data_IF_166246957869
#
_entry.id   IF_166246957869
#
_cell.length_a   1.000
_cell.length_b   1.000
_cell.length_c   1.000
_cell.angle_alpha   90.00
_cell.angle_beta   90.00
_cell.angle_gamma   90.00
#
_symmetry.space_group_name_H-M   'P 1'
#
loop_
_entity.id
_entity.type
_entity.pdbx_description
1 polymer ?
#
# COMPACT_ATOMS: atom_id res chain seq x y z
N UNK A 1 -19.50 -20.09 27.43
CA UNK A 1 -18.14 -20.03 27.66
C UNK A 1 -17.50 -18.73 26.24
N UNK A 2 -17.39 -17.93 26.54
CA UNK A 2 -16.68 -16.63 25.57
C UNK A 2 -15.52 -17.12 24.90
N UNK A 3 -15.44 -17.79 23.80
CA UNK A 3 -13.89 -18.22 23.53
C UNK A 3 -13.06 -16.65 22.98
N UNK A 4 -12.23 -16.22 23.67
CA UNK A 4 -11.78 -15.12 23.46
C UNK A 4 -10.43 -15.88 22.10
N UNK A 5 -10.38 -16.15 21.22
CA UNK A 5 -9.19 -16.96 20.60
C UNK A 5 -8.31 -15.31 20.62
N UNK A 6 -6.67 -15.72 21.24
CA UNK A 6 -5.76 -15.00 21.16
C UNK A 6 -5.15 -15.24 20.08
N UNK A 7 -5.20 -14.56 19.17
CA UNK A 7 -4.76 -14.33 18.03
C UNK A 7 -3.12 -13.68 18.19
N UNK A 8 -2.54 -14.47 17.92
CA UNK A 8 -0.87 -14.17 17.95
C UNK A 8 -0.30 -13.77 16.95
N UNK A 9 0.06 -12.06 17.38
CA UNK A 9 0.81 -11.65 16.43
C UNK A 9 2.10 -12.00 16.18
N UNK A 10 2.50 -13.04 15.44
CA UNK A 10 3.87 -13.28 15.14
C UNK A 10 4.52 -12.25 14.26
N UNK A 11 5.31 -11.22 14.93
CA UNK A 11 5.87 -10.60 13.69
C UNK A 11 7.63 -10.68 13.69
N UNK A 12 7.70 -11.43 12.80
CA UNK A 12 9.43 -12.10 11.76
C UNK A 12 9.95 -11.13 11.30
N UNK A 13 10.64 -9.77 11.83
CA UNK A 13 11.94 -9.28 11.57
C UNK A 13 12.58 -9.75 10.46
N UNK A 14 12.81 -10.38 9.31
CA UNK A 14 13.96 -11.28 9.02
C UNK A 14 14.24 -10.11 7.82
N UNK A 15 15.91 -9.86 7.83
CA UNK A 15 16.91 -9.03 6.90
C UNK A 15 16.94 -9.88 6.25
N UNK A 16 16.64 -9.57 4.54
CA UNK A 16 16.95 -9.83 3.54
C UNK A 16 18.36 -9.01 3.07
N UNK A 17 19.59 -9.92 2.89
CA UNK A 17 20.68 -9.08 2.19
C UNK A 17 20.16 -9.79 0.78
N UNK A 18 19.79 -8.90 0.02
CA UNK A 18 19.84 -9.05 -1.20
C UNK A 18 20.59 -8.36 -2.11
N UNK A 19 21.39 -8.75 -2.88
CA UNK A 19 21.94 -9.15 -3.75
C UNK A 19 21.48 -7.74 -4.58
N UNK A 20 22.97 -6.97 -4.88
CA UNK A 20 22.69 -5.35 -5.95
C UNK A 20 21.80 -4.33 -5.59
N UNK A 21 22.34 -4.20 -4.33
CA UNK A 21 22.15 -2.32 -4.43
C UNK A 21 22.82 -2.01 -3.47
N UNK A 22 24.22 -1.09 -3.43
CA UNK A 22 25.24 -0.68 -2.81
C UNK A 22 24.76 0.36 -2.02
N UNK A 23 25.46 0.09 -0.64
CA UNK A 23 25.21 0.88 0.49
C UNK A 23 23.75 0.96 1.34
N UNK A 24 23.43 0.00 1.55
CA UNK A 24 21.44 -0.17 1.87
C UNK A 24 21.74 -1.40 2.69
N UNK A 25 20.93 -1.16 3.64
CA UNK A 25 20.37 -2.51 4.44
C UNK A 25 18.66 -2.84 4.84
N UNK A 26 18.09 -3.49 4.50
CA UNK A 26 16.52 -3.75 4.26
C UNK A 26 16.49 -4.83 5.11
N UNK A 27 15.27 -4.05 6.39
CA UNK A 27 14.74 -5.50 7.11
C UNK A 27 13.29 -5.52 6.65
N UNK A 28 12.51 -6.84 7.09
CA UNK A 28 11.46 -6.76 6.52
C UNK A 28 10.45 -7.39 8.02
N UNK A 29 9.62 -7.29 7.85
CA UNK A 29 8.54 -7.62 8.59
C UNK A 29 6.97 -8.26 8.24
N UNK A 30 6.87 -9.22 8.54
CA UNK A 30 6.15 -10.24 8.26
C UNK A 30 4.90 -9.75 9.06
N UNK A 31 3.54 -9.83 8.77
CA UNK A 31 2.38 -9.96 10.30
C UNK A 31 1.35 -10.82 9.59
N UNK A 32 0.60 -11.46 10.09
CA UNK A 32 -0.46 -12.42 9.31
C UNK A 32 -1.72 -11.92 10.74
N UNK A 33 -2.65 -11.68 9.92
CA UNK A 33 -3.90 -11.47 10.82
C UNK A 33 -5.14 -12.18 9.83
N UNK A 34 -6.51 -12.72 11.40
CA UNK A 34 -6.69 -13.24 10.09
C UNK A 34 -7.72 -12.73 8.98
N UNK A 35 -7.79 -11.34 8.49
CA UNK A 35 -7.91 -10.39 7.63
C UNK A 35 -7.02 -10.64 6.42
N UNK A 36 -5.83 -10.54 6.61
CA UNK A 36 -4.89 -11.05 5.50
C UNK A 36 -3.30 -10.55 5.97
N UNK A 37 -2.02 -10.29 5.06
CA UNK A 37 -1.27 -10.65 5.45
C UNK A 37 -0.59 -8.83 5.25
N UNK A 38 -0.09 -8.37 6.15
CA UNK A 38 1.02 -6.87 6.53
C UNK A 38 1.84 -7.07 5.99
N UNK A 39 2.73 -6.84 4.86
CA UNK A 39 4.50 -7.27 4.69
C UNK A 39 5.40 -5.62 4.95
N UNK A 40 6.17 -5.04 5.70
CA UNK A 40 6.59 -3.73 5.96
C UNK A 40 8.09 -4.24 5.20
N UNK A 41 8.76 -3.14 4.33
CA UNK A 41 10.14 -3.49 4.46
C UNK A 41 10.83 -1.66 4.67
N UNK A 42 11.79 -1.69 5.66
CA UNK A 42 12.31 -0.75 6.25
C UNK A 42 14.02 -1.05 5.60
N UNK A 43 14.21 0.46 4.91
CA UNK A 43 15.42 0.75 4.11
C UNK A 43 16.11 1.35 4.96
N UNK A 44 17.69 1.51 5.21
CA UNK A 44 18.74 2.18 6.16
C UNK A 44 19.76 2.27 5.04
N UNK A 45 20.39 3.34 5.24
CA UNK A 45 21.72 3.85 5.12
C UNK A 45 22.80 2.62 5.78
N UNK A 46 23.90 1.93 5.00
CA UNK A 46 24.60 0.95 5.68
C UNK A 46 25.41 1.26 6.43
N UNK A 47 25.91 2.59 6.43
CA UNK A 47 27.15 2.50 7.12
C UNK A 47 26.58 3.53 8.00
N UNK A 48 25.45 4.23 8.31
CA UNK A 48 25.34 5.54 9.41
C UNK A 48 23.94 4.90 10.04
N UNK A 49 23.51 3.90 9.55
CA UNK A 49 21.90 3.06 9.82
C UNK A 49 20.62 3.97 10.07
N UNK A 50 20.88 5.34 9.11
CA UNK A 50 19.89 6.28 9.36
C UNK A 50 18.73 5.69 8.68
N UNK A 51 17.54 5.41 8.85
CA UNK A 51 16.29 5.00 8.18
C UNK A 51 16.09 6.08 6.63
N UNK A 52 15.74 5.06 5.51
CA UNK A 52 15.62 6.08 4.47
C UNK A 52 14.51 6.09 4.28
N UNK A 53 13.76 5.15 3.90
CA UNK A 53 12.50 4.58 3.29
C UNK A 53 11.61 3.50 4.03
N UNK A 54 10.53 3.68 4.24
CA UNK A 54 9.46 2.09 4.56
C UNK A 54 8.30 2.16 3.41
N UNK A 55 8.04 0.93 3.25
CA UNK A 55 7.18 0.71 2.35
C UNK A 55 6.14 -0.68 3.34
N UNK A 56 5.27 0.00 3.01
CA UNK A 56 4.10 -1.62 3.77
C UNK A 56 3.09 -1.94 3.24
N UNK A 57 2.63 -3.00 2.56
CA UNK A 57 2.27 -3.89 1.85
C UNK A 57 1.26 -4.73 2.93
N UNK A 58 -0.20 -4.49 2.21
CA UNK A 58 -1.26 -5.30 3.02
C UNK A 58 -2.12 -6.17 1.77
N UNK A 59 -2.15 -7.38 2.36
CA UNK A 59 -2.47 -8.13 1.09
C UNK A 59 -3.41 -9.37 1.95
N UNK A 60 -4.87 -9.59 0.82
CA UNK A 60 -5.80 -10.07 0.96
C UNK A 60 -5.59 -11.46 1.38
N UNK A 61 -6.81 -12.49 2.04
CA UNK A 61 -6.16 -13.90 2.10
C UNK A 61 -6.57 -14.74 0.89
N UNK A 62 -6.21 -14.49 -0.09
CA UNK A 62 -6.00 -14.54 -1.50
C UNK A 62 -4.79 -14.14 -1.90
N UNK A 63 -3.85 -13.28 -1.27
CA UNK A 63 -2.47 -13.01 -1.37
C UNK A 63 -2.42 -11.84 -2.28
N UNK A 64 -3.97 -11.11 -2.99
CA UNK A 64 -4.22 -10.28 -3.68
C UNK A 64 -3.86 -8.53 -3.28
N UNK A 65 -2.59 -8.03 -3.29
CA UNK A 65 -2.37 -7.03 -2.89
C UNK A 65 -3.59 -5.71 -2.77
N UNK A 66 -3.97 -5.31 -1.26
CA UNK A 66 -4.99 -4.43 -1.58
C UNK A 66 -4.42 -2.97 -1.00
N UNK A 67 -3.35 -3.02 -0.49
CA UNK A 67 -2.53 -1.81 -0.04
C UNK A 67 -1.35 -1.46 -0.25
N UNK A 68 -0.67 -0.26 -0.87
CA UNK A 68 0.76 0.09 -0.24
C UNK A 68 0.58 1.54 0.28
N UNK A 69 1.55 1.55 1.47
CA UNK A 69 1.92 3.15 1.67
C UNK A 69 3.42 3.13 1.68
N UNK A 70 3.78 4.19 1.59
CA UNK A 70 5.21 4.83 0.93
C UNK A 70 5.92 5.45 2.12
N UNK A 71 6.78 5.51 2.67
CA UNK A 71 7.24 6.69 4.05
C UNK A 71 8.68 7.02 3.91
N UNK A 72 8.90 8.28 3.90
CA UNK A 72 10.35 8.43 4.10
C UNK A 72 10.44 8.73 5.84
N UNK A 73 11.86 8.62 5.96
CA UNK A 73 12.15 9.14 7.17
C UNK A 73 12.37 10.65 6.89
N UNK A 74 12.05 11.14 8.36
CA UNK A 74 12.33 12.90 8.65
C UNK A 74 13.35 13.05 10.21
N UNK A 75 14.32 13.54 9.81
CA UNK A 75 15.68 13.47 11.00
C UNK A 75 14.72 14.65 12.16
N UNK A 76 13.91 14.98 11.86
CA UNK A 76 13.67 15.99 13.08
C UNK A 76 12.05 15.76 13.25
N UNK A 77 11.72 14.12 12.88
CA UNK A 77 10.37 13.92 14.01
C UNK A 77 9.69 12.77 13.12
N UNK A 78 10.59 11.48 12.49
CA UNK A 78 10.17 10.33 12.06
C UNK A 78 9.94 9.80 10.87
N UNK A 79 8.85 8.90 10.90
CA UNK A 79 7.92 8.46 9.33
C UNK A 79 7.25 9.55 8.99
N UNK A 80 7.82 9.89 7.48
CA UNK A 80 6.74 10.97 7.19
C UNK A 80 5.65 10.26 5.88
N UNK A 81 4.48 10.06 5.74
CA UNK A 81 4.10 9.69 4.20
C UNK A 81 4.67 10.42 3.05
N UNK A 82 4.75 9.78 1.98
CA UNK A 82 4.60 10.02 0.68
C UNK A 82 3.97 9.56 0.09
N UNK A 83 3.24 8.70 -0.58
CA UNK A 83 2.06 8.07 -1.11
C UNK A 83 1.87 6.74 -0.57
N UNK A 84 0.42 6.54 -1.34
CA UNK A 84 -0.52 5.31 -1.38
C UNK A 84 -0.68 5.36 -1.92
N UNK A 85 -1.29 4.07 -2.31
CA UNK A 85 -1.50 3.05 -3.69
C UNK A 85 -2.97 1.83 -2.89
N UNK A 86 -3.97 1.79 -3.49
CA UNK A 86 -5.26 1.22 -2.91
C UNK A 86 -5.49 0.37 -4.10
N UNK A 87 -6.03 -0.66 -4.23
CA UNK A 87 -6.72 -1.89 -5.19
C UNK A 87 -7.53 -2.81 -5.32
N UNK A 88 -8.28 -2.58 -6.18
CA UNK A 88 -9.57 -2.85 -6.63
C UNK A 88 -9.31 -4.25 -7.46
N UNK A 89 -9.55 -5.65 -6.98
CA UNK A 89 -9.81 -6.68 -8.38
C UNK A 89 -11.35 -6.77 -8.71
N UNK A 90 -11.38 -7.01 -10.19
CA UNK A 90 -12.81 -7.69 -10.61
C UNK A 90 -13.16 -9.47 -10.17
N UNK A 91 -14.19 -9.71 -10.37
CA UNK A 91 -14.55 -11.27 -10.04
C UNK A 91 -13.94 -12.18 -10.47
N UNK A 92 -12.94 -12.05 -11.72
CA UNK A 92 -12.05 -13.04 -12.11
C UNK A 92 -10.38 -12.76 -11.32
N UNK A 93 -10.21 -11.81 -10.60
CA UNK A 93 -9.21 -12.01 -10.08
C UNK A 93 -8.32 -10.70 -9.95
N UNK A 94 -8.78 -10.29 -11.54
CA UNK A 94 -7.56 -9.32 -12.72
C UNK A 94 -7.43 -7.72 -11.30
N UNK A 95 -6.74 -7.06 -11.49
CA UNK A 95 -6.64 -5.61 -11.20
C UNK A 95 -7.70 -4.58 -11.96
N UNK A 96 -8.66 -4.47 -11.50
CA UNK A 96 -9.61 -3.55 -11.94
C UNK A 96 -9.37 -2.01 -12.44
N UNK A 97 -8.58 -1.49 -10.29
CA UNK A 97 -8.79 -0.20 -10.35
C UNK A 97 -7.55 0.17 -9.56
N UNK A 98 -6.54 0.85 -9.73
CA UNK A 98 -5.71 1.55 -8.74
C UNK A 98 -5.77 2.73 -8.30
N UNK A 99 -6.08 3.41 -7.16
CA UNK A 99 -5.87 4.77 -7.09
C UNK A 99 -4.44 5.54 -6.33
N UNK A 100 -3.99 5.96 -6.60
CA UNK A 100 -2.69 6.64 -6.07
C UNK A 100 -3.55 8.21 -5.38
N UNK A 101 -2.85 8.34 -4.14
CA UNK A 101 -3.10 9.43 -3.34
C UNK A 101 -1.25 9.96 -2.64
N UNK A 102 -1.28 11.15 -3.02
CA UNK A 102 0.01 11.36 -2.83
C UNK A 102 -0.19 12.58 -1.39
N UNK A 103 0.77 12.35 -0.17
CA UNK A 103 1.13 13.15 0.45
C UNK A 103 0.94 14.66 0.49
N UNK A 104 0.17 15.39 1.27
CA UNK A 104 0.43 17.05 1.43
C UNK A 104 1.12 17.40 2.68
N UNK A 105 2.18 17.47 2.21
CA UNK A 105 2.90 17.78 3.65
C UNK A 105 2.90 19.37 4.36
N UNK A 106 2.24 20.05 3.79
CA UNK A 106 1.77 21.27 4.62
C UNK A 106 0.28 21.12 4.76
N UNK A 107 -0.79 20.56 4.56
CA UNK A 107 -1.49 20.13 5.34
C UNK A 107 -1.59 19.27 6.32
N UNK A 108 -0.21 18.62 6.42
CA UNK A 108 -0.45 16.84 7.15
C UNK A 108 -1.24 16.19 6.93
N UNK A 109 -1.48 15.62 5.35
CA UNK A 109 -3.18 15.01 5.30
C UNK A 109 -2.49 14.29 4.30
N UNK A 110 -3.12 13.47 3.35
CA UNK A 110 -3.74 12.99 2.64
C UNK A 110 -3.95 14.14 0.93
N UNK A 111 -3.62 13.98 -0.10
CA UNK A 111 -3.96 15.09 -1.27
C UNK A 111 -5.58 14.56 -1.06
N UNK A 112 -6.09 15.82 -1.43
CA UNK A 112 -7.93 16.31 -2.00
C UNK A 112 -7.99 15.62 -3.05
N UNK A 113 -6.62 14.72 -3.77
CA UNK A 113 -6.93 14.97 -5.62
C UNK A 113 -6.22 13.39 -5.24
N UNK A 114 -7.06 12.30 -6.14
CA UNK A 114 -6.32 10.86 -6.32
C UNK A 114 -6.09 10.56 -7.90
N UNK A 115 -5.16 10.39 -8.49
CA UNK A 115 -5.16 9.77 -9.68
C UNK A 115 -6.02 8.13 -8.82
N UNK A 116 -6.41 7.99 -10.39
CA UNK A 116 -7.67 6.67 -10.39
C UNK A 116 -7.59 6.16 -11.95
N UNK A 117 -6.51 4.75 -11.70
CA UNK A 117 -6.37 4.18 -12.95
C UNK A 117 -7.13 2.85 -13.25
N UNK A 118 -8.45 2.97 -14.04
CA UNK A 118 -9.33 1.95 -14.14
C UNK A 118 -8.75 0.89 -15.31
N UNK A 119 -8.63 -0.14 -15.18
CA UNK A 119 -8.41 -1.33 -16.06
C UNK A 119 -9.77 -1.84 -16.63
N UNK A 120 -9.56 -1.47 -18.04
CA UNK A 120 -10.75 -2.16 -19.20
C UNK A 120 -10.34 -3.45 -19.55
N UNK A 121 -11.32 -4.63 -19.41
CA UNK A 121 -11.21 -6.05 -20.27
C UNK A 121 -12.25 -6.07 -20.88
N UNK A 122 -12.15 -6.80 -22.14
CA UNK A 122 -13.54 -8.05 -23.16
C UNK A 122 -14.07 -8.87 -21.79
N UNK A 123 -15.11 -9.65 -22.38
CA UNK A 123 -15.75 -10.18 -21.70
C UNK A 123 -15.07 -11.58 -21.29
N UNK A 124 -13.96 -11.98 -22.41
CA UNK A 124 -12.59 -12.89 -22.45
C UNK A 124 -12.27 -12.74 -21.08
N UNK A 125 -12.28 -11.66 -20.57
CA UNK A 125 -11.43 -11.08 -19.30
C UNK A 125 -9.86 -10.31 -19.90
N UNK A 126 -9.66 -10.54 -20.86
CA UNK A 126 -8.70 -10.04 -21.87
C UNK A 126 -8.28 -8.71 -21.95
N UNK A 127 -7.41 -7.66 -21.31
CA UNK A 127 -6.93 -6.66 -20.94
C UNK A 127 -7.01 -5.88 -22.52
N UNK A 128 -7.73 -4.70 -22.31
CA UNK A 128 -7.67 -4.04 -23.16
C UNK A 128 -7.19 -2.51 -23.25
N UNK A 129 -7.42 -1.73 -22.21
CA UNK A 129 -6.91 -0.42 -22.31
C UNK A 129 -6.86 0.05 -20.71
N UNK A 130 -6.41 1.04 -20.45
CA UNK A 130 -6.38 1.82 -18.75
C UNK A 130 -7.14 3.41 -19.05
N UNK A 131 -7.90 3.59 -18.34
CA UNK A 131 -8.30 5.33 -18.36
C UNK A 131 -8.31 5.66 -17.01
N UNK A 132 -7.23 6.97 -17.59
CA UNK A 132 -6.86 7.85 -15.71
C UNK A 132 -7.56 8.72 -15.76
N UNK A 133 -7.83 8.56 -14.19
CA UNK A 133 -8.87 9.52 -13.78
C UNK A 133 -8.32 10.47 -12.73
N UNK A 134 -8.66 12.14 -12.72
CA UNK A 134 -8.27 12.85 -11.75
C UNK A 134 -9.37 12.86 -10.75
N UNK A 135 -9.83 12.77 -9.41
CA UNK A 135 -11.23 12.67 -8.12
C UNK A 135 -10.73 13.59 -7.44
N UNK A 136 -11.76 14.15 -6.99
CA UNK A 136 -11.64 14.97 -5.43
C UNK A 136 -12.22 14.49 -4.55
N UNK A 137 -11.55 14.01 -3.79
CA UNK A 137 -11.88 12.84 -2.52
C UNK A 137 -12.39 13.83 -1.55
N UNK A 138 -12.60 15.29 -1.85
CA UNK A 138 -13.41 15.83 -0.76
C UNK A 138 -14.56 15.46 -0.98
N UNK A 139 -15.73 15.00 -1.86
CA UNK A 139 -16.86 14.46 -2.14
C UNK A 139 -17.20 12.95 -1.20
N UNK A 140 -17.78 13.41 0.22
CA UNK A 140 -17.64 12.14 1.11
C UNK A 140 -19.02 11.40 0.38
N UNK A 141 -19.41 11.87 0.06
CA UNK A 141 -21.38 11.54 -0.24
C UNK A 141 -21.77 12.18 -1.54
N UNK A 142 -21.49 11.58 -2.32
CA UNK A 142 -22.09 11.72 -3.52
C UNK A 142 -22.13 10.40 -4.77
N UNK A 143 -23.05 9.15 -3.94
CA UNK A 143 -23.50 8.25 -4.92
C UNK A 143 -23.79 8.62 -6.20
N UNK A 144 -22.99 8.31 -6.93
CA UNK A 144 -22.89 8.79 -8.56
C UNK A 144 -23.89 7.60 -8.93
N UNK A 145 -25.19 7.69 -8.40
CA UNK A 145 -26.13 6.91 -9.42
C UNK A 145 -26.46 7.26 -10.82
N UNK A 146 -26.43 6.69 -11.71
CA UNK A 146 -26.37 6.96 -12.64
C UNK A 146 -27.82 6.77 -12.73
N UNK A 147 -28.97 8.20 -13.41
CA UNK A 147 -30.31 7.80 -13.65
C UNK A 147 -30.29 7.04 -15.19
#
# INVERSE_FOLDING_TARGET
>A
MKTTILTSLFAVLVSIMNLSAKDVITYSNVENNGSGVKKEYVTLDDKTSIPLRKTSYFYDEKGRLLDRTIQKWNDKGGWVNLAKFEYRYNKAGRASMITFTQWNNKKKDWANKSDIYTYIYNDSNEFLSIKREIVDNKIKNELLTQK
#
